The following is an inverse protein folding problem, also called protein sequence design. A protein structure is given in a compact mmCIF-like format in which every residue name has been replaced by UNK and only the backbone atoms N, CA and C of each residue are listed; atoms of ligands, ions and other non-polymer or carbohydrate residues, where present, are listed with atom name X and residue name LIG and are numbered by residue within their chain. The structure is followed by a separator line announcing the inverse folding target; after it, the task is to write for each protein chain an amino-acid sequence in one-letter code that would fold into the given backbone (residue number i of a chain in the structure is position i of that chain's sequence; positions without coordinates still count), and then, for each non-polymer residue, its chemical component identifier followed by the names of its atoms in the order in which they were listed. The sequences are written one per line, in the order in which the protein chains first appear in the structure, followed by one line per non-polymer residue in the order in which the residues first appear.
data_IF_073230057724
#
_entry.id   IF_073230057724
#
_cell.length_a   1.000
_cell.length_b   1.000
_cell.length_c   1.000
_cell.angle_alpha   90.00
_cell.angle_beta   90.00
_cell.angle_gamma   90.00
#
_symmetry.space_group_name_H-M   'P 1'
#
loop_
_entity.id
_entity.type
_entity.pdbx_description
1 polymer ?
#
# COMPACT_ATOMS: atom_id res chain seq x y z
N UNK A 1 9.73 23.29 -9.41
CA UNK A 1 10.88 22.64 -9.75
C UNK A 1 11.57 22.30 -11.05
N UNK A 2 12.30 21.95 -11.43
CA UNK A 2 12.33 21.23 -12.99
C UNK A 2 12.80 20.11 -12.95
N UNK A 3 12.48 19.17 -13.85
CA UNK A 3 12.94 17.77 -14.05
C UNK A 3 13.77 17.40 -13.82
N UNK A 4 14.89 18.01 -14.19
CA UNK A 4 16.41 17.90 -14.35
C UNK A 4 16.90 17.79 -12.71
N UNK A 5 16.68 18.28 -11.51
CA UNK A 5 16.91 18.56 -10.30
C UNK A 5 16.79 17.25 -9.68
N UNK A 6 15.56 16.38 -9.89
CA UNK A 6 14.90 15.14 -9.24
C UNK A 6 15.42 13.53 -10.07
N UNK A 7 16.70 14.11 -11.12
CA UNK A 7 17.24 12.98 -11.83
C UNK A 7 17.92 11.94 -10.73
N UNK A 8 18.63 13.13 -10.45
CA UNK A 8 19.15 11.86 -9.54
C UNK A 8 19.03 11.20 -8.16
N UNK A 9 17.87 11.95 -7.58
CA UNK A 9 16.99 11.46 -5.95
C UNK A 9 16.46 9.85 -6.79
N UNK A 10 15.77 10.18 -7.99
CA UNK A 10 15.66 8.76 -8.84
C UNK A 10 16.16 8.02 -9.45
N UNK A 11 17.21 8.43 -9.32
CA UNK A 11 18.31 6.94 -10.31
C UNK A 11 19.19 6.55 -8.70
N UNK A 12 19.21 7.62 -7.45
CA UNK A 12 19.56 7.08 -6.32
C UNK A 12 18.49 5.35 -5.83
N UNK A 13 17.68 6.09 -5.97
CA UNK A 13 16.20 5.14 -5.92
C UNK A 13 16.12 3.57 -6.01
N UNK A 14 15.92 4.14 -7.37
CA UNK A 14 16.08 2.71 -8.47
C UNK A 14 17.01 1.70 -8.55
N UNK A 15 18.16 2.43 -8.31
CA UNK A 15 19.86 1.89 -7.67
C UNK A 15 20.16 1.48 -6.33
N UNK A 16 19.14 1.69 -5.66
CA UNK A 16 19.06 1.55 -4.41
C UNK A 16 20.62 1.76 -3.18
N UNK A 17 20.89 3.31 -4.10
CA UNK A 17 22.07 3.80 -3.52
C UNK A 17 21.56 4.64 -2.40
N UNK A 18 20.97 4.24 -0.91
CA UNK A 18 20.48 4.61 0.38
C UNK A 18 21.18 5.77 0.79
N UNK A 19 22.78 5.47 0.65
CA UNK A 19 23.39 6.44 1.35
C UNK A 19 23.53 7.65 0.95
N UNK A 20 23.46 7.67 -0.77
CA UNK A 20 23.46 8.61 -1.94
C UNK A 20 22.12 9.56 -2.11
N UNK A 21 21.06 8.79 -1.83
CA UNK A 21 19.84 9.32 -1.58
C UNK A 21 19.10 9.79 -0.28
N UNK A 22 20.05 9.26 1.17
CA UNK A 22 20.14 10.45 2.39
C UNK A 22 20.86 11.87 1.72
N UNK A 23 21.66 11.82 1.45
CA UNK A 23 22.73 13.27 1.42
C UNK A 23 21.72 14.07 0.03
N UNK A 24 21.09 13.68 -1.03
CA UNK A 24 20.92 14.40 -1.97
C UNK A 24 19.15 14.90 -1.14
N UNK A 25 18.47 13.79 -0.50
CA UNK A 25 17.16 14.36 0.13
C UNK A 25 17.40 15.32 1.37
N UNK A 26 18.76 15.05 2.23
CA UNK A 26 19.14 16.64 2.71
C UNK A 26 18.93 17.64 2.03
N UNK A 27 20.17 17.74 1.00
CA UNK A 27 20.30 18.65 0.44
C UNK A 27 18.75 19.30 -0.57
N UNK A 28 18.03 18.75 -0.85
CA UNK A 28 16.81 19.03 -1.61
C UNK A 28 15.17 19.31 -0.31
N UNK A 29 14.75 20.66 -0.41
CA UNK A 29 14.04 21.46 0.49
C UNK A 29 12.95 21.01 -0.19
N UNK A 30 12.68 19.78 -0.90
CA UNK A 30 11.56 19.19 -1.53
C UNK A 30 11.59 18.65 -2.36
N UNK A 31 11.79 16.98 -1.77
CA UNK A 31 11.37 15.83 -2.43
C UNK A 31 10.49 15.62 -2.76
N UNK A 32 9.82 15.39 -4.14
CA UNK A 32 8.94 15.49 -4.72
C UNK A 32 8.21 14.10 -4.50
N UNK A 33 8.02 13.32 -3.79
CA UNK A 33 7.42 11.71 -3.78
C UNK A 33 6.38 11.18 -4.44
N UNK A 34 6.01 12.62 -5.69
CA UNK A 34 5.36 12.06 -6.98
C UNK A 34 6.81 11.69 -8.06
N UNK A 35 7.57 11.51 -8.29
CA UNK A 35 8.72 11.24 -8.40
C UNK A 35 8.97 9.56 -8.28
N UNK A 36 9.04 9.03 -7.49
CA UNK A 36 8.99 7.85 -6.87
C UNK A 36 7.63 7.03 -7.51
N UNK A 37 6.75 7.47 -7.79
CA UNK A 37 5.52 6.71 -7.93
C UNK A 37 5.81 6.09 -9.06
N UNK A 38 6.36 6.28 -9.77
CA UNK A 38 6.64 5.94 -11.02
C UNK A 38 7.27 4.56 -11.22
N UNK A 39 8.32 4.52 -10.11
CA UNK A 39 8.44 3.21 -10.03
C UNK A 39 8.18 2.04 -8.95
N UNK A 40 7.76 0.69 -9.64
CA UNK A 40 7.59 -0.18 -8.78
C UNK A 40 8.69 -0.72 -8.15
N UNK A 41 9.07 0.32 -7.34
CA UNK A 41 10.02 -0.13 -6.21
C UNK A 41 9.64 -1.42 -5.42
N UNK A 42 9.20 -2.34 -5.86
CA UNK A 42 8.95 -3.31 -5.32
C UNK A 42 10.03 -4.29 -4.19
N UNK A 43 9.62 -4.60 -3.55
CA UNK A 43 10.25 -5.22 -1.81
C UNK A 43 11.67 -4.22 -1.13
N UNK A 44 11.65 -3.03 -1.58
CA UNK A 44 12.15 -2.25 -0.63
C UNK A 44 12.05 -1.63 0.91
N UNK A 45 11.68 -2.30 1.93
CA UNK A 45 11.76 -1.67 2.94
C UNK A 45 12.45 -0.48 3.14
N UNK A 46 13.62 -0.45 2.97
CA UNK A 46 14.87 0.49 3.41
C UNK A 46 14.35 1.55 2.80
N UNK A 47 14.62 1.89 1.65
CA UNK A 47 14.28 2.65 0.62
C UNK A 47 13.48 3.34 1.20
N UNK A 48 12.12 3.11 1.43
CA UNK A 48 10.90 3.71 2.46
C UNK A 48 11.13 4.28 3.69
N UNK A 49 12.06 3.25 4.64
CA UNK A 49 12.22 3.60 5.80
C UNK A 49 13.13 5.18 5.63
N UNK A 50 13.80 5.37 4.67
CA UNK A 50 14.49 6.50 4.35
C UNK A 50 13.59 7.43 4.48
N UNK A 51 12.25 7.53 3.34
CA UNK A 51 11.44 8.48 3.01
C UNK A 51 10.70 8.68 3.75
N UNK A 52 10.11 7.87 4.77
CA UNK A 52 9.48 7.89 5.98
C UNK A 52 10.39 8.86 6.74
N UNK A 53 11.33 8.74 6.86
CA UNK A 53 11.92 9.73 8.40
C UNK A 53 12.44 10.86 7.64
N UNK A 54 11.93 11.52 6.32
CA UNK A 54 12.19 13.04 6.18
C UNK A 54 10.69 13.38 6.43
N UNK A 55 9.92 12.37 5.66
CA UNK A 55 8.20 13.03 5.62
C UNK A 55 7.43 11.63 5.90
N UNK A 56 7.14 11.93 6.95
CA UNK A 56 6.14 10.65 7.71
C UNK A 56 4.78 10.63 7.42
N UNK A 57 4.37 11.74 6.60
CA UNK A 57 2.74 11.96 6.15
C UNK A 57 2.83 11.35 4.30
N UNK A 58 3.98 10.71 3.88
CA UNK A 58 4.21 10.56 2.70
C UNK A 58 3.49 9.14 3.00
N UNK A 59 3.37 8.30 3.50
CA UNK A 59 2.44 6.76 3.87
C UNK A 59 1.72 6.73 3.27
N UNK A 60 0.46 7.74 3.79
CA UNK A 60 -0.38 8.11 3.38
C UNK A 60 -1.51 9.16 2.00
N UNK A 61 -0.06 9.58 1.52
CA UNK A 61 -0.37 10.34 0.10
C UNK A 61 -0.69 9.48 -1.01
N UNK A 62 -1.94 10.20 -1.70
CA UNK A 62 -2.34 9.88 -2.79
C UNK A 62 -1.85 10.45 -4.19
N UNK A 63 -1.47 9.38 -4.80
CA UNK A 63 -0.33 9.39 -5.83
C UNK A 63 -1.49 9.56 -7.16
N UNK A 64 -1.51 10.43 -7.95
CA UNK A 64 -2.54 10.93 -8.97
C UNK A 64 -2.58 9.35 -9.95
N UNK A 65 -3.75 9.46 -10.40
CA UNK A 65 -4.19 7.83 -11.04
C UNK A 65 -3.90 6.63 -10.55
N UNK A 66 -3.07 6.37 -9.35
CA UNK A 66 -2.84 5.38 -8.42
C UNK A 66 -3.74 5.09 -7.10
N UNK A 67 -4.01 6.31 -6.34
CA UNK A 67 -4.15 5.70 -5.53
C UNK A 67 -3.07 5.82 -3.96
N UNK A 68 -3.39 5.37 -3.05
CA UNK A 68 -2.82 5.25 -1.49
C UNK A 68 -1.57 4.25 -1.87
N UNK A 69 -0.49 4.83 -1.19
CA UNK A 69 0.38 3.43 -1.34
C UNK A 69 0.28 2.09 -0.87
N UNK A 70 -0.87 2.33 0.17
CA UNK A 70 -0.89 0.64 0.22
C UNK A 70 -2.35 0.43 -0.60
N UNK A 71 -2.77 0.64 -1.72
CA UNK A 71 -2.90 0.64 -2.41
C UNK A 71 -2.57 0.21 -3.82
N UNK A 72 -1.48 0.73 -4.06
CA UNK A 72 -0.35 0.64 -5.03
C UNK A 72 0.42 -1.11 -4.80
N UNK A 73 0.91 -1.25 -3.36
CA UNK A 73 1.05 -2.49 -2.48
C UNK A 73 0.28 -3.68 -3.18
N UNK A 74 -1.05 -3.70 -2.91
CA UNK A 74 -2.31 -4.38 -3.31
C UNK A 74 -2.16 -4.62 -5.44
N UNK A 75 -1.78 -4.01 -6.12
CA UNK A 75 -1.67 -3.94 -7.35
C UNK A 75 -0.41 -4.47 -7.90
N UNK A 76 0.71 -4.45 -6.93
CA UNK A 76 2.29 -5.05 -7.39
C UNK A 76 2.16 -6.42 -6.95
N UNK A 77 0.87 -7.03 -5.67
CA UNK A 77 1.63 -8.14 -5.47
C UNK A 77 2.25 -8.53 -4.48
N UNK A 78 2.72 -7.43 -3.66
CA UNK A 78 3.76 -7.59 -2.67
C UNK A 78 3.33 -8.51 -1.19
N UNK A 79 4.28 -8.78 -0.52
CA UNK A 79 4.80 -10.48 0.04
C UNK A 79 4.30 -9.41 1.31
N UNK A 80 4.08 -10.21 2.21
CA UNK A 80 3.26 -9.88 3.59
C UNK A 80 3.92 -9.18 4.35
N UNK A 81 5.93 -9.28 4.30
CA UNK A 81 6.50 -8.56 5.30
C UNK A 81 6.21 -7.11 4.77
N UNK A 82 5.89 -6.71 3.40
CA UNK A 82 6.25 -5.30 3.11
C UNK A 82 4.71 -4.76 3.44
N UNK A 83 3.53 -5.37 3.60
CA UNK A 83 2.09 -4.83 4.40
C UNK A 83 2.73 -4.66 5.63
N UNK A 84 3.33 -5.89 6.73
CA UNK A 84 3.51 -5.34 7.90
C UNK A 84 4.62 -4.17 8.27
N UNK A 85 5.44 -4.01 7.46
CA UNK A 85 6.38 -2.86 7.07
C UNK A 85 5.07 -1.48 7.43
N UNK A 86 4.43 -1.30 6.27
CA UNK A 86 3.95 -0.48 5.66
C UNK A 86 2.49 0.08 6.84
N UNK A 87 1.82 -0.67 7.24
CA UNK A 87 1.37 -1.22 8.91
C UNK A 87 1.83 0.25 9.89
N UNK A 88 3.14 -0.52 9.87
CA UNK A 88 3.53 -0.59 11.33
C UNK A 88 3.89 1.15 10.95
N UNK A 89 4.74 1.50 9.84
CA UNK A 89 4.50 2.80 9.25
C UNK A 89 3.56 3.60 9.15
N UNK A 90 2.31 2.90 9.70
CA UNK A 90 1.46 4.20 10.00
C UNK A 90 0.65 4.51 8.46
N UNK A 91 0.56 3.36 7.66
CA UNK A 91 -0.44 3.26 6.34
C UNK A 91 -1.50 2.75 6.70
N UNK A 92 -2.77 3.42 6.46
CA UNK A 92 -4.13 3.36 6.57
C UNK A 92 -5.03 2.76 6.19
N UNK A 93 -5.33 1.59 6.20
CA UNK A 93 -6.49 1.23 5.18
C UNK A 93 -7.75 0.79 5.51
N UNK A 94 -8.28 2.05 6.12
CA UNK A 94 -9.47 2.56 5.79
C UNK A 94 -9.72 3.40 4.85
N UNK A 95 -8.33 4.05 4.71
CA UNK A 95 -8.44 5.00 3.40
C UNK A 95 -8.59 5.04 2.29
N UNK A 96 -9.58 5.55 1.79
CA UNK A 96 -10.69 5.55 0.35
C UNK A 96 -9.28 6.04 -0.61
N UNK A 97 -9.02 5.37 -1.73
CA UNK A 97 -8.27 5.87 -2.77
C UNK A 97 -9.26 6.61 -4.26
N UNK A 98 -8.69 7.29 -3.79
CA UNK A 98 -9.45 8.85 -4.95
C UNK A 98 -9.60 7.59 -6.57
N UNK A 99 -8.58 7.23 -6.94
CA UNK A 99 -8.69 6.46 -8.40
C UNK A 99 -8.48 4.46 -8.57
N UNK A 100 -8.62 4.44 -7.43
CA UNK A 100 -8.59 3.07 -6.95
C UNK A 100 -9.49 2.09 -6.58
N UNK A 101 -9.61 0.64 -6.77
CA UNK A 101 -10.59 -0.24 -5.71
C UNK A 101 -10.10 0.35 -4.49
N UNK A 102 -11.09 0.07 -3.59
CA UNK A 102 -11.25 0.01 -2.36
C UNK A 102 -10.09 -1.13 -1.65
N UNK A 103 -9.37 -1.29 -1.00
CA UNK A 103 -8.19 -1.85 -0.84
C UNK A 103 -8.83 -3.82 -0.36
N UNK A 104 -9.73 -3.61 0.30
CA UNK A 104 -10.64 -4.82 0.70
C UNK A 104 -11.33 -5.49 -0.41
N UNK A 105 -11.49 -5.03 -1.64
CA UNK A 105 -12.35 -5.41 -3.08
C UNK A 105 -10.67 -5.93 -3.50
N UNK A 106 -9.38 -5.11 -3.79
CA UNK A 106 -8.50 -4.97 -4.15
C UNK A 106 -7.69 -6.84 -3.67
N UNK A 107 -7.54 -6.65 -2.36
CA UNK A 107 -7.46 -7.78 -2.25
C UNK A 107 -7.98 -9.11 -2.04
N UNK A 108 -9.16 -8.97 -2.49
CA UNK A 108 -9.85 -10.32 -2.13
C UNK A 108 -9.94 -10.97 -4.42
N UNK A 109 -9.70 -9.98 -4.81
CA UNK A 109 -9.72 -10.25 -6.26
C UNK A 109 -7.78 -10.55 -6.39
N UNK A 110 -6.98 -10.53 -5.96
CA UNK A 110 -5.45 -10.28 -6.32
C UNK A 110 -4.77 -11.50 -5.57
N UNK A 111 -4.79 -11.49 -4.33
CA UNK A 111 -4.21 -12.49 -2.89
C UNK A 111 -5.53 -13.41 -3.10
N UNK A 112 -4.35 -14.84 -2.97
CA UNK A 112 -5.05 -16.19 -2.45
C UNK A 112 -4.77 -16.34 -1.01
N UNK A 113 -3.91 -15.57 -0.27
CA UNK A 113 -3.64 -15.71 0.79
C UNK A 113 -4.51 -14.52 2.04
N UNK A 114 -4.78 -15.66 3.16
CA UNK A 114 -5.73 -14.77 4.06
C UNK A 114 -5.25 -13.99 4.96
N UNK A 115 -4.20 -14.26 5.15
CA UNK A 115 -3.27 -13.11 6.12
C UNK A 115 -3.05 -11.72 5.95
N UNK A 116 -3.25 -11.23 4.28
CA UNK A 116 -3.35 -9.94 3.91
C UNK A 116 -4.35 -9.96 4.45
N UNK A 117 -5.47 -10.02 3.97
CA UNK A 117 -7.06 -9.37 4.15
C UNK A 117 -7.25 -9.55 5.78
N UNK A 118 -6.66 -10.58 6.36
CA UNK A 118 -6.91 -10.58 7.87
C UNK A 118 -6.09 -9.07 8.47
N UNK A 119 -4.25 -9.01 8.21
CA UNK A 119 -3.88 -8.20 8.61
C UNK A 119 -4.34 -6.86 8.25
N UNK A 120 -4.99 -6.31 7.25
CA UNK A 120 -5.89 -5.35 6.92
C UNK A 120 -7.28 -5.27 7.95
N UNK A 121 -7.68 -6.13 8.22
CA UNK A 121 -9.21 -5.81 9.15
C UNK A 121 -8.53 -5.54 10.30
N UNK A 122 -7.33 -6.35 11.38
CA UNK A 122 -6.85 -6.15 12.04
C UNK A 122 -6.39 -4.22 12.55
N UNK A 123 -5.58 -3.48 11.34
CA UNK A 123 -5.40 -2.68 11.08
C UNK A 123 -6.43 -1.61 10.91
N UNK A 124 -7.62 -1.87 11.10
CA UNK A 124 -9.02 -0.91 11.08
C UNK A 124 -9.83 -0.94 9.40
N UNK A 125 -9.32 -1.71 8.62
CA UNK A 125 -9.92 -1.42 7.46
C UNK A 125 -11.70 -1.81 7.39
N UNK A 126 -11.78 -1.49 6.76
CA UNK A 126 -13.70 -0.91 6.66
C UNK A 126 -14.39 -2.57 6.48
N UNK A 127 -14.85 -2.96 7.51
CA UNK A 127 -15.34 -3.93 7.67
C UNK A 127 -17.15 -4.03 6.60
N UNK A 128 -17.49 -3.04 6.46
CA UNK A 128 -18.52 -2.68 5.47
C UNK A 128 -18.21 -3.31 3.95
N UNK A 129 -17.49 -2.94 3.64
CA UNK A 129 -16.46 -3.34 2.23
C UNK A 129 -16.38 -4.98 2.45
N UNK A 130 -16.54 -5.76 3.08
CA UNK A 130 -16.23 -7.08 3.28
C UNK A 130 -17.33 -7.92 2.14
N UNK A 131 -18.69 -7.74 2.43
CA UNK A 131 -19.90 -7.96 1.71
C UNK A 131 -19.32 -7.31 -0.21
N UNK A 132 -18.96 -6.39 -0.68
CA UNK A 132 -18.28 -6.48 -2.09
C UNK A 132 -16.80 -7.00 -2.13
N UNK A 133 -15.86 -7.09 -1.11
CA UNK A 133 -14.67 -7.67 -1.14
C UNK A 133 -15.38 -9.59 -1.50
N UNK A 134 -16.47 -10.22 -1.48
CA UNK A 134 -16.96 -11.57 -1.35
C UNK A 134 -17.66 -11.13 -2.77
N UNK A 135 -18.34 -10.61 -3.28
CA UNK A 135 -18.85 -10.34 -4.33
C UNK A 135 -17.25 -10.53 -5.48
N UNK A 136 -16.82 -9.77 -4.91
CA UNK A 136 -15.29 -9.46 -5.95
C UNK A 136 -14.25 -10.84 -5.87
N UNK A 137 -14.05 -11.53 -4.74
CA UNK A 137 -13.34 -12.93 -4.88
C UNK A 137 -14.31 -13.64 -5.59
N UNK A 138 -15.41 -14.07 -5.96
CA UNK A 138 -16.78 -14.87 -5.93
C UNK A 138 -16.71 -14.35 -7.87
N UNK A 139 -16.20 -13.32 -8.21
CA UNK A 139 -16.80 -12.98 -9.76
C UNK A 139 -14.55 -13.25 -10.10
N UNK A 140 -13.75 -13.46 -9.06
CA UNK A 140 -12.02 -14.07 -9.88
C UNK A 140 -12.06 -15.25 -9.35
N UNK A 141 -13.36 -16.16 -8.36
CA UNK A 141 -13.05 -17.58 -8.16
C UNK A 141 -12.16 -17.64 -7.31
N UNK A 142 -11.80 -16.61 -6.27
CA UNK A 142 -11.06 -16.87 -5.37
C UNK A 142 -11.68 -17.57 -3.78
N UNK A 143 -11.67 -19.05 -4.30
CA UNK A 143 -12.62 -19.55 -3.23
C UNK A 143 -12.11 -19.56 -1.35
N UNK A 144 -10.97 -19.59 -1.24
CA UNK A 144 -10.29 -19.51 0.22
C UNK A 144 -10.59 -18.09 0.43
N UNK A 145 -10.57 -16.81 -0.28
CA UNK A 145 -10.86 -15.87 0.57
C UNK A 145 -12.32 -15.30 0.67
N UNK A 146 -13.60 -16.33 -0.33
CA UNK A 146 -14.50 -15.52 0.14
C UNK A 146 -14.73 -16.87 1.12
N UNK A 147 -14.75 -17.74 1.67
CA UNK A 147 -15.08 -18.65 2.71
C UNK A 147 -14.25 -17.70 3.92
N UNK A 148 -13.20 -16.81 3.90
CA UNK A 148 -12.67 -16.37 4.68
C UNK A 148 -13.48 -15.12 5.10
N UNK A 149 -13.90 -14.51 4.39
CA UNK A 149 -14.48 -13.15 4.54
C UNK A 149 -16.25 -13.95 4.97
N UNK A 150 -16.83 -14.76 4.83
CA UNK A 150 -18.05 -15.08 5.43
C UNK A 150 -17.69 -15.38 6.70
N UNK A 151 -16.87 -16.03 7.49
CA UNK A 151 -16.88 -16.18 8.39
C UNK A 151 -16.03 -15.28 9.21
N UNK A 152 -15.48 -14.10 8.74
CA UNK A 152 -15.54 -12.63 9.06
C UNK A 152 -16.32 -11.84 9.54
N UNK A 153 -17.51 -11.94 8.39
CA UNK A 153 -18.68 -11.44 8.19
C UNK A 153 -19.64 -11.80 9.51
N UNK A 154 -19.97 -13.12 9.20
CA UNK A 154 -20.85 -13.98 10.60
C UNK A 154 -20.09 -13.54 12.27
N UNK A 155 -18.75 -13.23 12.07
CA UNK A 155 -18.17 -13.09 13.43
C UNK A 155 -18.34 -11.38 13.78
N UNK A 156 -18.75 -10.76 12.87
CA UNK A 156 -18.72 -9.42 12.86
C UNK A 156 -20.23 -8.65 13.45
N UNK A 157 -20.90 -9.63 12.84
CA UNK A 157 -22.59 -9.78 12.68
C UNK A 157 -23.18 -10.58 14.15
N UNK A 158 -22.28 -11.15 14.85
CA UNK A 158 -22.60 -12.10 16.42
C UNK A 158 -21.84 -11.11 17.54
N UNK A 159 -21.47 -9.91 16.90
CA UNK A 159 -20.61 -9.04 17.72
C UNK A 159 -21.55 -7.81 17.89
N UNK A 160 -22.62 -7.28 16.91
CA UNK A 160 -23.06 -6.26 17.13
C UNK A 160 -24.78 -6.73 17.45
#
# INVERSE_FOLDING_TARGET
MSSDQLQPSIEAASTGKLDTLKELLANENKFAEENLSEQPSTHHPDLFSVLLSYDPACINHQFDKRGTRIALACMTKQPLDFWEFLLIAGADPAQNPDCALPLMISVAGFYSDTRVPELLLMNGAHVEDIYQAIEAALKWGNGPIVHFFIERAEEYNARN
#
